data_IF_295859541168
#
_entry.id   IF_295859541168
#
_cell.length_a   1.000
_cell.length_b   1.000
_cell.length_c   1.000
_cell.angle_alpha   90.00
_cell.angle_beta   90.00
_cell.angle_gamma   90.00
#
_symmetry.space_group_name_H-M   'P 1'
#
loop_
_entity.id
_entity.type
_entity.pdbx_description
1 polymer ?
#
# COMPACT_ATOMS: atom_id res chain seq x y z
N UNK A 1 -23.48 -31.69 -19.23
CA UNK A 1 -22.42 -30.79 -19.96
C UNK A 1 -22.70 -29.57 -19.89
N UNK A 2 -22.87 -29.06 -18.34
CA UNK A 2 -22.85 -27.65 -18.20
C UNK A 2 -22.15 -27.43 -17.35
N UNK A 3 -21.20 -28.13 -16.28
CA UNK A 3 -19.99 -27.95 -15.60
C UNK A 3 -18.74 -27.63 -15.80
N UNK A 4 -17.82 -27.60 -16.83
CA UNK A 4 -16.92 -27.52 -17.85
C UNK A 4 -16.51 -25.85 -17.48
N UNK A 5 -17.01 -24.88 -17.52
CA UNK A 5 -16.98 -23.47 -17.02
C UNK A 5 -16.61 -23.16 -15.79
N UNK A 6 -17.97 -24.01 -15.00
CA UNK A 6 -17.11 -23.73 -13.12
C UNK A 6 -15.79 -24.66 -13.43
N UNK A 7 -15.69 -25.41 -13.73
CA UNK A 7 -14.22 -26.07 -13.45
C UNK A 7 -13.11 -25.56 -13.61
N UNK A 8 -13.15 -24.89 -14.70
CA UNK A 8 -12.01 -24.42 -15.44
C UNK A 8 -11.97 -22.73 -14.42
N UNK A 9 -12.81 -22.46 -14.17
CA UNK A 9 -12.54 -21.17 -13.14
C UNK A 9 -12.09 -21.45 -12.00
N UNK A 10 -12.46 -22.86 -11.24
CA UNK A 10 -11.83 -23.21 -10.35
C UNK A 10 -10.26 -23.42 -10.48
N UNK A 11 -10.09 -24.07 -11.33
CA UNK A 11 -8.57 -24.40 -11.85
C UNK A 11 -7.98 -23.65 -11.90
N UNK A 12 -8.71 -22.17 -12.63
CA UNK A 12 -7.77 -20.72 -12.54
C UNK A 12 -7.14 -20.43 -11.18
N UNK A 13 -7.92 -20.38 -10.31
CA UNK A 13 -7.63 -19.48 -8.61
C UNK A 13 -6.36 -20.39 -8.20
N UNK A 14 -6.93 -22.04 -8.35
CA UNK A 14 -5.50 -23.05 -8.15
C UNK A 14 -3.83 -22.41 -9.06
N UNK A 15 -4.02 -21.88 -9.48
CA UNK A 15 -3.08 -21.67 -10.79
C UNK A 15 -2.51 -20.15 -10.23
N UNK A 16 -3.51 -19.59 -9.66
CA UNK A 16 -2.66 -18.12 -9.66
C UNK A 16 -1.38 -18.56 -8.43
N UNK A 17 -0.54 -17.85 -8.87
CA UNK A 17 0.88 -18.10 -8.42
C UNK A 17 0.79 -17.27 -7.22
N UNK A 18 1.27 -18.05 -6.09
CA UNK A 18 1.65 -17.99 -4.80
C UNK A 18 3.05 -16.61 -4.86
N UNK A 19 2.87 -15.40 -5.24
CA UNK A 19 4.20 -14.50 -5.76
C UNK A 19 4.10 -13.88 -4.26
N UNK A 20 5.57 -14.68 -3.84
CA UNK A 20 6.03 -14.10 -2.67
C UNK A 20 6.54 -12.09 -2.62
N UNK A 21 5.44 -11.57 -1.81
CA UNK A 21 5.51 -9.88 -2.25
C UNK A 21 6.78 -9.39 -1.45
N UNK A 22 7.81 -8.81 -1.96
CA UNK A 22 9.03 -7.64 -1.91
C UNK A 22 8.44 -6.92 -0.39
N UNK A 23 9.18 -7.00 1.04
CA UNK A 23 8.55 -6.02 2.00
C UNK A 23 9.86 -5.02 2.00
N UNK A 24 9.87 -4.00 2.00
CA UNK A 24 10.77 -2.62 2.16
C UNK A 24 9.85 -2.47 3.48
N UNK A 25 10.70 -2.18 4.06
CA UNK A 25 10.82 -0.88 5.39
C UNK A 25 11.70 0.21 5.62
N UNK A 26 10.81 1.75 5.14
CA UNK A 26 11.44 2.76 5.07
C UNK A 26 11.75 3.37 6.84
N UNK A 27 12.56 3.56 7.56
CA UNK A 27 12.52 4.58 8.81
C UNK A 27 12.87 5.50 8.61
N UNK A 28 12.79 6.89 8.90
CA UNK A 28 13.12 7.99 8.72
C UNK A 28 13.44 8.55 10.61
N UNK A 29 14.79 8.49 10.88
CA UNK A 29 14.97 9.67 12.05
C UNK A 29 14.36 10.92 12.88
N UNK A 30 14.18 11.26 13.60
CA UNK A 30 13.37 12.48 13.93
C UNK A 30 12.32 13.04 13.23
N UNK A 31 11.69 12.20 12.07
CA UNK A 31 10.40 12.79 11.27
C UNK A 31 9.60 13.97 12.03
N UNK A 32 8.95 14.81 12.17
CA UNK A 32 8.09 15.45 12.38
C UNK A 32 6.89 15.19 11.73
N UNK A 33 5.82 15.32 11.86
CA UNK A 33 4.27 15.35 10.98
C UNK A 33 4.58 16.23 9.94
N UNK A 34 4.66 17.48 10.39
CA UNK A 34 4.55 18.56 9.29
C UNK A 34 5.94 18.43 8.22
N UNK A 35 6.49 17.38 8.47
CA UNK A 35 7.80 17.36 7.37
C UNK A 35 7.78 16.84 6.31
N UNK A 36 6.31 16.41 5.85
CA UNK A 36 5.91 15.49 4.64
C UNK A 36 5.35 16.62 3.89
N UNK A 37 4.51 16.29 2.90
CA UNK A 37 3.81 17.20 1.74
C UNK A 37 2.41 16.77 1.89
N UNK A 38 2.49 15.63 2.18
CA UNK A 38 1.00 15.66 2.36
C UNK A 38 0.12 15.62 3.66
N UNK A 39 1.11 16.33 5.01
CA UNK A 39 0.35 16.79 6.04
C UNK A 39 0.22 18.03 5.62
N UNK A 40 0.34 19.07 4.45
CA UNK A 40 0.40 20.63 4.03
C UNK A 40 2.14 21.14 4.48
N UNK A 41 3.16 19.88 5.23
CA UNK A 41 4.42 20.83 5.48
C UNK A 41 4.87 21.64 4.06
N UNK A 42 5.90 22.16 4.79
CA UNK A 42 6.60 23.26 3.58
C UNK A 42 7.60 21.97 2.61
N UNK A 43 8.49 21.34 3.15
CA UNK A 43 9.18 20.41 2.05
C UNK A 43 8.56 19.39 1.44
N UNK A 44 9.45 19.44 -0.20
CA UNK A 44 8.94 18.79 -1.26
C UNK A 44 9.07 16.98 -1.18
N UNK A 45 8.42 16.64 -0.31
CA UNK A 45 8.08 15.06 -0.69
C UNK A 45 7.50 14.02 -1.56
N UNK A 46 7.36 14.94 -2.78
CA UNK A 46 6.90 14.33 -4.02
C UNK A 46 6.43 13.00 -3.83
N UNK A 47 7.83 12.08 -3.97
CA UNK A 47 7.39 10.69 -4.17
C UNK A 47 6.51 9.66 -2.95
N UNK A 48 6.75 9.96 -1.91
CA UNK A 48 6.09 10.30 -0.28
C UNK A 48 4.35 10.36 -0.76
N UNK A 49 4.47 11.94 -1.50
CA UNK A 49 2.99 12.41 -1.41
C UNK A 49 2.28 11.71 -2.56
N UNK A 50 3.10 10.89 -3.52
CA UNK A 50 2.15 10.02 -4.52
C UNK A 50 2.12 8.78 -3.75
N UNK A 51 2.90 8.10 -2.98
CA UNK A 51 2.79 6.85 -2.33
C UNK A 51 1.62 7.07 -1.91
N UNK A 52 1.26 7.88 -0.77
CA UNK A 52 0.16 8.50 0.25
C UNK A 52 -0.97 8.19 -0.52
N UNK A 53 -1.06 8.55 -1.89
CA UNK A 53 -2.79 7.95 -2.69
C UNK A 53 -3.24 6.89 -2.73
N UNK A 54 -2.34 5.87 -2.70
CA UNK A 54 -2.79 4.83 -2.81
C UNK A 54 -2.70 3.79 -1.92
N UNK A 55 -1.94 4.25 -0.45
CA UNK A 55 -1.59 3.63 0.62
C UNK A 55 -2.65 4.09 1.93
N UNK A 56 -2.14 3.33 2.98
CA UNK A 56 -3.31 3.64 4.17
C UNK A 56 -2.12 4.15 5.19
N UNK A 57 -2.52 5.07 5.63
CA UNK A 57 -1.74 5.92 7.01
C UNK A 57 -2.57 5.45 8.58
N UNK A 58 -1.15 5.09 9.09
CA UNK A 58 -1.76 5.29 10.45
C UNK A 58 -1.61 5.71 11.64
N UNK A 59 -2.35 7.02 12.02
CA UNK A 59 -2.53 8.20 12.76
C UNK A 59 -3.26 8.09 13.70
N UNK A 60 -2.55 8.62 14.57
CA UNK A 60 -3.42 9.19 15.93
C UNK A 60 -3.78 10.51 15.86
N UNK A 61 -5.25 10.44 15.90
CA UNK A 61 -5.78 11.85 15.59
C UNK A 61 -5.75 13.26 16.51
N UNK A 62 -4.81 12.78 18.05
CA UNK A 62 -5.11 13.22 18.65
C UNK A 62 -3.38 13.51 19.30
N UNK A 63 -3.00 13.82 18.45
CA UNK A 63 -1.15 13.69 19.05
C UNK A 63 -0.21 15.10 18.89
N UNK A 64 -1.32 16.12 18.82
CA UNK A 64 -0.90 17.71 18.56
C UNK A 64 -2.47 18.69 18.32
#
# INVERSE_FOLDING_TARGET
MKCIPLVLLIASSLLAANTKPNVVLLISDDQGWMDVGYHGGEPSTANIDQFRKSSHEISEKDSY
#
